data_IF_602700662526
#
_entry.id   IF_602700662526
#
_cell.length_a   1.000
_cell.length_b   1.000
_cell.length_c   1.000
_cell.angle_alpha   90.00
_cell.angle_beta   90.00
_cell.angle_gamma   90.00
#
_symmetry.space_group_name_H-M   'P 1'
#
loop_
_entity.id
_entity.type
_entity.pdbx_description
1 polymer ?
#
# COMPACT_ATOMS: atom_id res chain seq x y z
N UNK A 1 16.48 -13.06 -15.77
CA UNK A 1 16.52 -12.60 -14.57
C UNK A 1 15.50 -13.57 -14.07
N UNK A 2 15.13 -14.77 -13.20
CA UNK A 2 14.62 -15.35 -12.90
C UNK A 2 13.93 -14.54 -11.64
N UNK A 3 12.96 -13.76 -11.39
CA UNK A 3 12.36 -13.01 -10.44
C UNK A 3 11.96 -14.57 -9.24
N UNK A 4 13.12 -14.55 -8.50
CA UNK A 4 12.27 -15.64 -7.22
C UNK A 4 10.87 -15.41 -6.58
N UNK A 5 10.69 -16.42 -6.02
CA UNK A 5 9.60 -16.23 -5.17
C UNK A 5 9.74 -15.67 -4.20
N UNK A 6 10.64 -14.44 -3.79
CA UNK A 6 10.58 -13.20 -2.60
C UNK A 6 9.85 -12.10 -3.69
N UNK A 7 9.60 -12.13 -4.78
CA UNK A 7 8.49 -11.15 -5.24
C UNK A 7 7.56 -10.70 -4.42
N UNK A 8 6.37 -11.76 -3.98
CA UNK A 8 5.19 -10.93 -3.42
C UNK A 8 5.43 -10.59 -1.89
N UNK A 9 7.03 -11.13 -1.54
CA UNK A 9 7.20 -10.32 -0.07
C UNK A 9 7.65 -9.19 -0.33
N UNK A 10 8.64 -8.37 -1.35
CA UNK A 10 8.49 -7.06 -2.07
C UNK A 10 7.67 -6.46 -2.23
N UNK A 11 6.18 -6.66 -2.69
CA UNK A 11 4.96 -5.97 -2.61
C UNK A 11 4.51 -5.63 -1.25
N UNK A 12 4.40 -7.01 -0.23
CA UNK A 12 3.44 -6.45 1.15
C UNK A 12 4.73 -5.81 1.79
N UNK A 13 6.05 -5.82 1.79
CA UNK A 13 6.79 -5.27 2.68
C UNK A 13 7.00 -4.10 2.85
N UNK A 14 6.79 -3.11 1.21
CA UNK A 14 6.86 -1.98 1.04
C UNK A 14 5.69 -1.03 1.40
N UNK A 15 4.87 -1.37 1.91
CA UNK A 15 3.71 -0.51 2.28
C UNK A 15 4.21 -0.72 3.80
N UNK A 16 4.96 -0.75 4.33
CA UNK A 16 5.50 -1.14 6.07
C UNK A 16 6.40 0.02 6.23
N UNK A 17 7.13 1.05 5.01
CA UNK A 17 8.44 1.71 5.40
C UNK A 17 8.12 2.83 6.26
N UNK A 18 6.84 3.04 7.01
CA UNK A 18 7.00 4.42 7.47
C UNK A 18 6.83 4.19 8.97
N UNK A 19 7.62 3.43 9.57
CA UNK A 19 7.19 3.27 11.14
C UNK A 19 8.57 4.18 12.06
N UNK A 20 9.54 5.06 11.08
CA UNK A 20 10.64 6.09 11.88
C UNK A 20 9.79 7.05 12.01
N UNK A 21 9.10 7.55 11.27
CA UNK A 21 8.68 9.27 11.59
C UNK A 21 7.60 9.47 13.12
N UNK A 22 6.96 8.42 13.44
CA UNK A 22 6.03 8.65 14.55
C UNK A 22 6.91 9.02 15.55
N UNK A 23 7.96 8.51 16.37
CA UNK A 23 8.77 9.01 17.17
C UNK A 23 8.96 10.16 18.14
N UNK A 24 9.06 11.22 16.43
CA UNK A 24 8.91 12.69 16.64
C UNK A 24 7.95 13.38 17.53
N UNK A 25 7.18 12.70 16.45
CA UNK A 25 5.75 13.53 17.09
C UNK A 25 4.87 13.86 17.99
N UNK A 26 4.80 12.36 19.06
CA UNK A 26 4.56 12.05 20.46
C UNK A 26 5.45 12.78 21.93
N UNK A 27 6.56 13.44 21.18
CA UNK A 27 7.17 14.23 22.59
C UNK A 27 7.61 15.51 22.43
N UNK A 28 7.36 15.59 21.20
CA UNK A 28 7.72 17.74 20.82
C UNK A 28 6.46 18.71 20.26
N UNK A 29 5.38 18.23 19.71
CA UNK A 29 4.02 18.98 19.60
C UNK A 29 3.04 18.35 19.11
N UNK A 30 1.83 17.93 19.63
CA UNK A 30 0.95 17.36 18.77
C UNK A 30 0.55 18.26 17.41
N UNK A 31 -0.09 17.15 16.37
CA UNK A 31 -0.11 17.54 15.22
C UNK A 31 -1.13 18.89 14.81
N UNK A 32 -0.93 19.75 14.12
CA UNK A 32 -1.97 20.52 13.45
C UNK A 32 -2.87 20.03 13.49
N UNK A 33 -4.18 20.68 13.39
CA UNK A 33 -5.45 19.86 13.03
C UNK A 33 -5.23 19.41 11.53
N UNK A 34 -5.31 20.18 10.87
CA UNK A 34 -5.12 19.85 9.26
C UNK A 34 -3.96 18.49 9.09
N UNK A 35 -3.09 17.95 10.01
CA UNK A 35 -2.37 16.94 9.89
C UNK A 35 -3.00 15.69 10.68
N UNK A 36 -3.72 15.93 11.40
CA UNK A 36 -4.65 14.70 12.15
C UNK A 36 -5.27 13.98 11.23
N UNK A 37 -6.18 14.25 9.94
CA UNK A 37 -6.42 13.30 9.08
C UNK A 37 -5.24 12.56 8.34
N UNK A 38 -4.24 13.16 8.10
CA UNK A 38 -2.69 12.33 6.97
C UNK A 38 -2.47 11.61 8.09
N UNK A 39 -2.34 11.94 9.57
CA UNK A 39 -1.82 10.76 10.50
C UNK A 39 -2.79 9.51 10.70
N UNK A 40 -4.13 9.33 10.90
CA UNK A 40 -4.74 8.14 10.54
C UNK A 40 -4.52 7.48 9.23
N UNK A 41 -4.63 8.21 8.24
CA UNK A 41 -4.30 7.70 6.69
C UNK A 41 -2.84 6.70 7.05
N UNK A 42 -2.51 7.54 6.95
CA UNK A 42 -0.23 6.93 7.34
C UNK A 42 -0.48 5.65 8.70
N UNK A 43 -1.23 5.51 9.68
CA UNK A 43 -1.84 4.34 10.88
C UNK A 43 -2.22 3.61 10.19
N UNK A 44 -3.42 3.12 9.75
CA UNK A 44 -4.59 2.52 9.16
C UNK A 44 -3.53 1.72 7.90
N UNK A 45 -2.70 2.34 6.94
CA UNK A 45 -1.64 2.15 5.98
C UNK A 45 -1.11 0.98 6.59
N UNK A 46 -0.26 1.26 7.68
CA UNK A 46 1.09 0.93 8.59
C UNK A 46 0.23 -0.32 9.12
N UNK A 47 -1.10 -0.01 9.58
CA UNK A 47 -1.53 -1.44 10.24
C UNK A 47 -2.23 -2.42 9.47
N UNK A 48 -2.97 -1.76 8.42
CA UNK A 48 -3.15 -3.19 7.52
C UNK A 48 -2.18 -3.77 6.94
N UNK A 49 -0.80 -2.70 6.65
CA UNK A 49 0.03 -3.49 6.05
C UNK A 49 0.41 -4.68 7.01
N UNK A 50 0.81 -4.15 7.94
CA UNK A 50 1.21 -5.71 9.59
C UNK A 50 0.02 -6.83 9.16
N UNK A 51 -1.06 -6.48 9.26
CA UNK A 51 -2.41 -7.59 9.30
C UNK A 51 -2.28 -8.41 7.80
N UNK A 52 -2.34 -7.46 6.67
CA UNK A 52 -2.12 -8.47 5.35
C UNK A 52 -0.30 -8.95 5.62
N UNK A 53 0.40 -8.65 6.10
CA UNK A 53 1.98 -9.75 6.16
C UNK A 53 1.53 -10.42 6.82
N UNK A 54 1.04 -10.65 8.41
CA UNK A 54 0.72 -11.59 9.05
C UNK A 54 -0.64 -12.66 8.66
N UNK A 55 -1.12 -12.50 7.95
CA UNK A 55 -1.84 -13.32 7.16
C UNK A 55 -1.44 -13.96 5.98
N UNK A 56 -0.23 -13.31 5.02
CA UNK A 56 0.04 -14.04 4.02
C UNK A 56 1.07 -14.63 4.58
N UNK A 57 1.77 -14.37 5.63
CA UNK A 57 2.98 -15.30 6.28
C UNK A 57 4.08 -16.09 5.45
N UNK A 58 4.90 -17.30 5.32
CA UNK A 58 5.81 -17.14 4.36
C UNK A 58 5.26 -18.01 2.97
N UNK A 59 4.19 -17.67 3.04
CA UNK A 59 3.07 -18.97 1.73
C UNK A 59 3.73 -18.11 0.49
N UNK A 60 4.37 -19.08 -0.68
CA UNK A 60 4.54 -18.45 -1.63
C UNK A 60 3.38 -18.71 -2.79
N UNK A 61 3.09 -17.78 -3.43
CA UNK A 61 2.48 -17.89 -4.66
C UNK A 61 1.57 -16.24 -4.79
N UNK A 62 0.51 -15.94 -5.61
CA UNK A 62 -0.27 -15.03 -5.88
C UNK A 62 -1.31 -15.20 -4.46
N UNK A 63 -1.67 -13.57 -4.14
CA UNK A 63 -2.71 -13.42 -3.02
C UNK A 63 -4.04 -14.36 -4.28
N UNK A 64 -4.50 -15.11 -2.90
CA UNK A 64 -5.68 -15.83 -3.66
C UNK A 64 -6.89 -14.98 -3.10
N UNK A 65 -8.48 -15.43 -3.83
CA UNK A 65 -9.23 -14.39 -3.80
C UNK A 65 -9.09 -14.04 -2.51
N UNK A 66 -9.54 -15.05 -1.16
CA UNK A 66 -9.27 -14.52 0.37
C UNK A 66 -9.05 -13.42 0.68
N UNK A 67 -7.40 -13.60 0.01
CA UNK A 67 -6.50 -11.84 0.30
C UNK A 67 -6.61 -10.83 -0.05
N UNK A 68 -7.21 -11.18 -1.66
CA UNK A 68 -7.72 -9.67 -2.57
C UNK A 68 -8.54 -9.34 -1.69
N UNK A 69 -9.66 -9.97 -0.90
CA UNK A 69 -11.00 -8.88 -0.05
C UNK A 69 -9.71 -8.10 1.26
N UNK A 70 -8.71 -8.34 1.87
CA UNK A 70 -7.97 -8.02 2.71
C UNK A 70 -7.15 -6.53 2.00
N UNK A 71 -6.58 -7.04 0.77
CA UNK A 71 -6.70 -5.92 -0.08
C UNK A 71 -7.74 -4.58 -0.12
N UNK A 72 -8.65 -5.59 -0.66
CA UNK A 72 -9.82 -4.49 -1.26
C UNK A 72 -10.31 -3.66 0.65
N UNK A 73 -10.29 -4.18 1.00
CA UNK A 73 -10.36 -3.45 2.55
C UNK A 73 -9.49 -2.64 3.28
N UNK A 74 -8.53 -2.99 2.51
CA UNK A 74 -7.00 -1.61 2.74
C UNK A 74 -7.18 -0.30 1.54
N UNK A 75 -7.58 -0.79 0.23
CA UNK A 75 -7.71 0.42 -0.67
C UNK A 75 -9.23 1.40 -0.24
N UNK A 76 -10.36 0.48 0.33
CA UNK A 76 -11.40 0.93 0.98
C UNK A 76 -11.10 2.07 2.14
N UNK A 77 -10.54 1.81 3.09
CA UNK A 77 -10.11 1.83 4.21
C UNK A 77 -9.48 3.27 3.63
N UNK A 78 -8.26 3.28 2.59
CA UNK A 78 -7.36 4.90 2.28
C UNK A 78 -8.45 5.54 1.59
N UNK A 79 -9.31 5.02 0.91
CA UNK A 79 -10.07 6.23 0.28
C UNK A 79 -10.75 6.90 1.31
N UNK A 80 -11.52 6.08 2.33
CA UNK A 80 -12.47 6.56 3.59
C UNK A 80 -11.61 7.48 4.52
N UNK A 81 -9.95 7.50 4.16
CA UNK A 81 -9.13 8.36 5.03
C UNK A 81 -8.95 9.28 4.53
N UNK A 82 -8.49 9.38 3.28
CA UNK A 82 -8.18 10.30 2.37
C UNK A 82 -9.45 11.83 1.79
N UNK A 83 -10.70 11.37 2.43
CA UNK A 83 -11.62 12.08 1.71
C UNK A 83 -11.63 13.03 3.32
N UNK A 84 -11.07 12.53 4.29
CA UNK A 84 -11.24 13.28 5.92
C UNK A 84 -9.86 14.25 5.40
N UNK A 85 -8.87 14.59 4.65
CA UNK A 85 -7.97 15.26 4.32
C UNK A 85 -8.34 16.24 3.75
N UNK A 86 -9.10 17.33 4.36
CA UNK A 86 -9.39 18.92 3.82
C UNK A 86 -8.34 20.01 3.67
N UNK A 87 -7.11 19.95 4.11
CA UNK A 87 -6.19 21.21 3.51
C UNK A 87 -5.74 20.58 1.72
N UNK A 88 -5.85 21.67 1.28
CA UNK A 88 -6.45 21.65 -0.20
C UNK A 88 -4.57 20.83 -1.22
N UNK A 89 -3.63 20.88 -0.58
CA UNK A 89 -2.62 20.44 -0.51
C UNK A 89 -2.16 18.79 -0.40
N UNK A 90 -2.88 18.97 1.15
CA UNK A 90 -2.65 17.51 1.12
C UNK A 90 -3.67 16.46 1.08
N UNK A 91 -4.89 17.33 0.99
CA UNK A 91 -6.07 16.47 0.02
C UNK A 91 -5.37 15.79 -1.56
N UNK A 92 -4.82 16.41 -2.17
CA UNK A 92 -4.52 15.79 -3.69
C UNK A 92 -3.81 14.97 -3.73
N UNK A 93 -2.34 14.81 -2.59
CA UNK A 93 -1.69 13.59 -2.51
C UNK A 93 -2.49 12.65 -1.68
N UNK A 94 -2.54 13.20 -0.50
CA UNK A 94 -4.47 11.95 -0.15
C UNK A 94 -5.24 11.46 -1.22
N UNK A 95 -5.69 11.95 -1.94
CA UNK A 95 -6.51 11.57 -2.64
C UNK A 95 -5.64 10.74 -3.79
N UNK A 96 -4.89 10.62 -4.61
CA UNK A 96 -4.07 10.17 -5.23
C UNK A 96 -3.36 8.97 -4.75
N UNK A 97 -3.16 8.63 -3.73
CA UNK A 97 -2.53 7.71 -2.94
C UNK A 97 -3.83 7.04 -2.83
N UNK A 98 -4.90 7.40 -2.22
CA UNK A 98 -5.94 6.82 -2.28
C UNK A 98 -6.46 5.67 -3.65
N UNK A 99 -6.67 6.43 -4.93
CA UNK A 99 -6.52 6.18 -5.92
C UNK A 99 -5.66 5.04 -6.70
N UNK A 100 -4.27 5.27 -6.39
CA UNK A 100 -3.44 4.40 -6.67
C UNK A 100 -3.30 2.96 -6.13
N UNK A 101 -3.78 2.95 -4.87
CA UNK A 101 -4.22 1.97 -3.66
C UNK A 101 -5.62 1.28 -4.44
N UNK A 102 -6.43 1.70 -5.07
CA UNK A 102 -7.18 1.08 -5.65
C UNK A 102 -6.78 0.46 -6.87
N UNK A 103 -6.46 1.24 -7.80
CA UNK A 103 -5.44 0.38 -8.88
C UNK A 103 -5.02 -0.79 -9.14
N UNK A 104 -4.10 -0.61 -7.54
CA UNK A 104 -3.04 -1.25 -7.10
C UNK A 104 -4.29 -3.04 -6.82
N UNK A 105 -5.25 -3.27 -6.30
CA UNK A 105 -6.43 -3.79 -6.06
C UNK A 105 -6.83 -4.33 -6.92
N UNK A 106 -7.17 -3.17 -8.36
CA UNK A 106 -7.78 -3.73 -9.75
C UNK A 106 -6.83 -4.76 -10.49
N UNK A 107 -5.60 -4.63 -10.21
CA UNK A 107 -4.51 -5.30 -10.81
C UNK A 107 -4.35 -7.06 -10.05
N UNK A 108 -4.42 -7.21 -8.79
CA UNK A 108 -4.31 -8.56 -8.47
C UNK A 108 -5.31 -9.62 -8.77
N UNK A 109 -6.43 -9.68 -9.48
CA UNK A 109 -7.17 -10.59 -10.43
C UNK A 109 -6.25 -10.72 -11.38
N UNK A 110 -6.11 -9.63 -12.53
CA UNK A 110 -5.12 -9.46 -13.74
C UNK A 110 -3.89 -10.35 -14.04
N UNK A 111 -3.10 -10.26 -12.01
CA UNK A 111 -1.66 -10.64 -11.89
C UNK A 111 -2.46 -12.29 -11.89
N UNK A 112 -3.36 -12.98 -10.74
CA UNK A 112 -3.86 -14.23 -10.75
C UNK A 112 -4.11 -14.82 -12.14
N UNK A 113 -4.94 -14.25 -13.01
CA UNK A 113 -5.29 -14.81 -14.30
C UNK A 113 -4.29 -15.36 -15.00
N UNK A 114 -3.38 -14.12 -14.95
CA UNK A 114 -1.92 -14.61 -15.58
C UNK A 114 -1.25 -15.45 -15.51
N UNK A 115 -0.93 -15.43 -14.28
CA UNK A 115 -0.50 -17.02 -13.72
C UNK A 115 -0.78 -17.99 -13.72
N UNK A 116 -1.76 -18.23 -13.47
CA UNK A 116 -3.02 -19.10 -13.92
C UNK A 116 -2.54 -19.70 -15.02
N UNK A 117 -2.51 -19.24 -16.11
CA UNK A 117 -2.20 -19.63 -17.45
C UNK A 117 -0.78 -19.91 -17.57
N UNK A 118 0.12 -19.76 -16.51
CA UNK A 118 1.96 -19.90 -17.05
C UNK A 118 2.28 -21.59 -16.32
N UNK A 119 3.19 -21.70 -17.24
CA UNK A 119 3.87 -22.87 -16.94
C UNK A 119 4.76 -22.90 -15.88
N UNK A 120 4.81 -23.39 -14.54
CA UNK A 120 5.78 -23.10 -13.11
C UNK A 120 7.32 -22.73 -13.88
N UNK A 121 7.56 -21.71 -13.02
CA UNK A 121 8.77 -21.42 -13.82
C UNK A 121 8.95 -20.23 -14.35
N UNK A 122 8.21 -20.12 -15.20
CA UNK A 122 8.16 -18.62 -16.26
C UNK A 122 8.19 -17.78 -15.54
N UNK A 123 8.63 -16.83 -16.68
CA UNK A 123 9.10 -15.18 -15.91
C UNK A 123 7.67 -14.63 -15.37
N UNK A 124 8.08 -13.73 -14.53
CA UNK A 124 6.72 -13.09 -14.02
C UNK A 124 5.62 -12.43 -15.01
N UNK A 125 4.28 -12.70 -14.54
CA UNK A 125 3.68 -11.71 -15.74
C UNK A 125 3.83 -10.23 -16.05
N UNK A 126 3.97 -9.22 -17.18
CA UNK A 126 3.99 -8.35 -16.98
C UNK A 126 2.86 -6.96 -16.17
N UNK A 127 2.02 -7.39 -16.04
CA UNK A 127 0.94 -7.25 -14.81
C UNK A 127 1.79 -7.14 -13.62
N UNK A 128 2.43 -7.41 -12.97
CA UNK A 128 3.20 -7.90 -12.03
C UNK A 128 4.60 -6.40 -11.77
N UNK A 129 4.77 -5.91 -13.17
CA UNK A 129 6.03 -4.68 -13.03
C UNK A 129 4.81 -3.79 -12.87
N UNK A 130 3.55 -3.55 -13.48
CA UNK A 130 2.65 -2.40 -13.14
C UNK A 130 2.44 -2.37 -11.67
N UNK A 131 1.80 -3.35 -11.24
CA UNK A 131 1.73 -3.30 -9.92
C UNK A 131 2.85 -2.99 -8.74
N UNK A 132 4.43 -3.02 -9.06
CA UNK A 132 5.58 -2.84 -8.67
C UNK A 132 5.30 -1.14 -8.57
N UNK A 133 5.28 -0.83 -9.80
CA UNK A 133 5.59 0.78 -10.19
C UNK A 133 3.94 1.66 -9.27
N UNK A 134 3.21 0.81 -9.36
CA UNK A 134 1.80 1.78 -8.34
C UNK A 134 2.06 1.17 -6.94
N UNK A 135 2.77 0.37 -6.43
CA UNK A 135 3.36 0.56 -4.90
C UNK A 135 4.27 1.64 -5.19
N UNK A 136 5.51 1.64 -5.92
CA UNK A 136 6.31 2.37 -5.69
C UNK A 136 6.08 4.06 -5.55
N UNK A 137 4.43 4.72 -6.51
CA UNK A 137 4.10 5.98 -6.38
C UNK A 137 3.29 5.59 -5.09
N UNK A 138 2.57 4.64 -4.52
CA UNK A 138 1.64 4.51 -3.17
C UNK A 138 2.69 4.93 -1.99
N UNK A 139 3.98 4.83 -1.97
CA UNK A 139 5.00 4.64 -0.77
C UNK A 139 5.54 6.12 -1.15
N UNK A 140 5.69 6.92 -2.42
CA UNK A 140 6.19 8.37 -2.66
C UNK A 140 5.08 9.14 -1.91
N UNK A 141 4.03 9.08 -2.52
CA UNK A 141 2.82 9.84 -1.75
C UNK A 141 2.35 9.85 -0.47
N UNK A 142 2.64 8.50 0.18
CA UNK A 142 2.49 8.07 1.77
C UNK A 142 3.91 9.00 2.28
N UNK A 143 4.88 8.98 1.78
CA UNK A 143 6.14 9.64 2.37
C UNK A 143 6.29 11.28 2.14
N UNK A 144 5.42 11.33 1.34
CA UNK A 144 5.46 13.08 0.64
C UNK A 144 4.50 13.51 2.13
N UNK A 145 3.67 12.93 2.14
CA UNK A 145 2.30 13.42 2.83
C UNK A 145 2.74 13.02 4.58
N UNK A 146 3.61 11.87 4.55
CA UNK A 146 4.64 11.96 5.96
C UNK A 146 5.04 13.05 6.37
N UNK A 147 6.45 13.78 5.37
CA UNK A 147 6.79 14.68 5.38
C UNK A 147 6.15 16.25 5.38
N UNK A 148 4.88 15.82 4.98
CA UNK A 148 4.18 17.79 5.01
C UNK A 148 3.81 17.73 6.44
N UNK A 149 3.39 16.62 6.84
CA UNK A 149 2.88 16.60 8.50
C UNK A 149 4.33 16.57 9.38
N UNK A 150 5.90 16.99 9.00
CA UNK A 150 6.88 17.04 9.56
C UNK A 150 6.73 17.15 10.78
#
# INVERSE_FOLDING_TARGET
>A
MKLDRRWWVAIAVVVVAVGALILRYTVFAGPSEECRPVKDLLDFNRAQGEQIASKTGDAPGIPSVAEEAAYQAWADGMAERAQKVTSPDLARTATTVATLANDFVGKLSLVRSQADSRAPGAPAPPAVYEMAALNARISNGLDELAKACS
#
